data_IF_323274735478
#
_entry.id   IF_323274735478
#
_cell.length_a   1.000
_cell.length_b   1.000
_cell.length_c   1.000
_cell.angle_alpha   90.00
_cell.angle_beta   90.00
_cell.angle_gamma   90.00
#
_symmetry.space_group_name_H-M   'P 1'
#
loop_
_entity.id
_entity.type
_entity.pdbx_description
1 polymer ?
#
# COMPACT_ATOMS: atom_id res chain seq x y z
N UNK A 1 19.92 25.44 24.89
CA UNK A 1 20.67 25.97 26.27
C UNK A 1 19.90 27.12 26.92
N UNK A 2 19.91 28.43 26.65
CA UNK A 2 19.28 29.12 27.34
C UNK A 2 17.58 29.65 27.44
N UNK A 3 16.93 28.87 26.65
CA UNK A 3 15.51 28.72 26.38
C UNK A 3 14.78 27.85 27.60
N UNK A 4 15.67 26.83 28.03
CA UNK A 4 15.43 26.28 28.91
C UNK A 4 15.43 26.60 30.41
N UNK A 5 16.87 27.93 30.55
CA UNK A 5 16.44 28.68 31.51
C UNK A 5 15.85 29.08 32.03
N UNK A 6 15.12 29.58 30.87
CA UNK A 6 13.81 30.58 31.12
C UNK A 6 12.55 30.19 31.30
N UNK A 7 12.70 29.02 31.41
CA UNK A 7 11.28 27.73 31.51
C UNK A 7 11.29 27.73 32.48
N UNK A 8 12.76 27.52 33.43
CA UNK A 8 12.88 26.92 34.48
C UNK A 8 12.83 28.18 35.61
N UNK A 9 13.09 29.07 35.24
CA UNK A 9 13.07 30.48 36.14
C UNK A 9 11.15 30.56 36.25
N UNK A 10 10.67 30.65 35.36
CA UNK A 10 9.53 30.92 35.31
C UNK A 10 8.41 29.95 35.95
N UNK A 11 9.18 28.31 36.06
CA UNK A 11 8.11 27.22 36.63
C UNK A 11 8.91 27.10 38.32
N UNK A 12 9.72 27.94 38.69
CA UNK A 12 10.13 28.48 40.21
C UNK A 12 9.34 29.29 40.74
N UNK A 13 8.44 30.00 39.80
CA UNK A 13 7.85 31.49 40.42
C UNK A 13 7.05 30.64 42.06
N UNK A 14 6.66 31.00 42.94
CA UNK A 14 5.95 31.13 43.94
C UNK A 14 4.36 31.09 43.67
N UNK A 15 3.78 32.04 43.15
CA UNK A 15 2.84 32.14 42.87
C UNK A 15 2.31 31.51 41.43
N UNK A 16 1.48 30.42 41.79
CA UNK A 16 0.74 30.00 40.35
C UNK A 16 0.34 31.21 39.22
N UNK A 17 -0.26 32.08 39.63
CA UNK A 17 -1.47 33.15 38.80
C UNK A 17 -0.27 33.65 37.60
N UNK A 18 1.05 34.17 38.29
CA UNK A 18 2.49 34.46 37.63
C UNK A 18 2.97 33.98 37.01
N UNK A 19 3.08 31.95 37.20
CA UNK A 19 3.37 31.47 36.41
C UNK A 19 2.45 31.22 35.14
N UNK A 20 1.59 31.14 35.28
CA UNK A 20 0.60 31.36 34.07
C UNK A 20 0.74 32.41 33.01
N UNK A 21 0.65 33.68 34.04
CA UNK A 21 0.69 34.76 33.09
C UNK A 21 1.88 34.94 32.31
N UNK A 22 3.00 34.59 32.82
CA UNK A 22 4.26 34.21 31.89
C UNK A 22 4.37 32.98 31.06
N UNK A 23 4.02 32.13 31.57
CA UNK A 23 4.21 31.09 30.54
C UNK A 23 3.35 31.35 29.17
N UNK A 24 1.96 31.85 29.44
CA UNK A 24 1.05 32.57 28.00
C UNK A 24 1.86 33.09 27.31
N UNK A 25 2.41 34.78 28.27
CA UNK A 25 3.30 35.42 27.82
C UNK A 25 4.33 34.57 26.80
N UNK A 26 5.04 33.83 27.24
CA UNK A 26 6.03 33.02 26.45
C UNK A 26 5.98 32.56 25.52
N UNK A 27 4.61 32.01 25.30
CA UNK A 27 3.87 31.44 24.50
C UNK A 27 3.20 32.42 23.38
N UNK A 28 2.56 33.65 23.78
CA UNK A 28 2.41 34.34 23.10
C UNK A 28 3.26 34.78 21.46
N UNK A 29 4.50 34.85 21.24
CA UNK A 29 5.14 34.69 19.56
C UNK A 29 4.57 33.67 18.83
N UNK A 30 4.45 32.16 19.64
CA UNK A 30 4.20 31.19 18.58
C UNK A 30 2.84 31.10 18.71
N UNK A 31 1.53 31.41 19.19
CA UNK A 31 0.36 31.93 18.95
C UNK A 31 0.41 32.78 17.72
N UNK A 32 0.87 33.78 17.81
CA UNK A 32 0.97 34.89 17.15
C UNK A 32 1.42 34.58 15.78
N UNK A 33 2.66 33.79 15.65
CA UNK A 33 2.90 33.30 14.64
C UNK A 33 1.89 32.15 13.52
N UNK A 34 1.55 31.58 14.67
CA UNK A 34 -0.07 30.77 14.02
C UNK A 34 -1.20 31.26 13.83
N UNK A 35 -1.59 32.81 14.24
CA UNK A 35 -2.74 32.97 13.61
C UNK A 35 -2.60 34.09 12.42
N UNK A 36 -1.25 34.17 12.07
CA UNK A 36 -0.71 34.85 11.05
C UNK A 36 -0.44 33.93 9.81
N UNK A 37 0.01 32.95 10.45
CA UNK A 37 0.15 32.22 9.66
C UNK A 37 -1.17 31.70 8.98
N UNK A 38 -2.53 31.58 9.47
CA UNK A 38 -3.53 31.37 9.22
C UNK A 38 -4.29 32.34 8.18
N UNK A 39 -4.15 33.48 8.90
CA UNK A 39 -4.82 34.84 8.17
C UNK A 39 -4.10 35.12 6.42
N UNK A 40 -2.89 34.54 6.77
CA UNK A 40 -1.78 34.68 5.25
C UNK A 40 -2.19 33.24 4.55
N UNK A 41 -2.42 32.41 5.32
CA UNK A 41 -3.12 31.13 4.21
C UNK A 41 -4.26 31.00 4.32
N UNK A 42 -5.65 31.80 4.52
CA UNK A 42 -6.89 32.58 4.53
C UNK A 42 -7.08 33.64 3.17
N UNK A 43 -5.98 34.49 3.77
CA UNK A 43 -6.11 35.61 2.72
C UNK A 43 -5.25 35.62 0.70
N UNK A 44 -4.23 34.37 1.04
CA UNK A 44 -4.28 34.31 0.05
C UNK A 44 -4.87 33.02 -0.53
N UNK A 45 -5.35 34.18 -1.85
CA UNK A 45 -6.17 33.83 -3.10
C UNK A 45 -5.23 33.74 -4.55
N UNK A 46 -4.76 32.56 -4.26
CA UNK A 46 -3.33 32.81 -6.01
C UNK A 46 -4.12 32.81 -6.71
N UNK A 47 -4.06 34.40 -7.41
CA UNK A 47 -4.76 35.06 -8.90
C UNK A 47 -4.10 34.16 -10.05
N UNK A 48 -3.23 33.04 -10.22
CA UNK A 48 -3.32 32.11 -10.83
C UNK A 48 -3.86 31.33 -11.14
N UNK A 49 -4.85 31.00 -10.41
CA UNK A 49 -5.83 29.85 -10.41
C UNK A 49 -7.49 30.79 -11.09
N UNK A 50 -7.13 31.96 -11.65
CA UNK A 50 -8.48 32.53 -12.26
C UNK A 50 -7.95 33.10 -13.45
N UNK A 51 -6.79 32.60 -13.64
CA UNK A 51 -6.33 32.94 -15.44
C UNK A 51 -6.53 31.81 -16.17
N UNK A 52 -7.98 31.88 -16.53
CA UNK A 52 -8.56 30.70 -17.50
C UNK A 52 -10.29 31.05 -18.40
N UNK A 53 -10.74 32.59 -18.07
CA UNK A 53 -11.87 32.76 -18.59
C UNK A 53 -11.60 34.18 -18.64
N UNK A 54 -11.19 34.85 -19.61
CA UNK A 54 -11.66 36.09 -20.54
C UNK A 54 -11.50 35.94 -22.04
N UNK A 55 -13.35 35.94 -22.01
CA UNK A 55 -13.50 36.19 -23.35
C UNK A 55 -14.79 35.67 -23.34
N UNK A 56 -16.00 36.28 -23.78
CA UNK A 56 -17.04 37.35 -24.16
C UNK A 56 -17.88 37.67 -23.61
N UNK A 57 -18.21 39.11 -23.30
CA UNK A 57 -19.23 39.30 -23.05
C UNK A 57 -20.50 39.77 -24.50
N UNK A 58 -21.68 39.25 -24.39
CA UNK A 58 -22.32 40.36 -24.92
C UNK A 58 -24.02 39.40 -24.47
N UNK A 59 -24.66 40.61 -23.97
CA UNK A 59 -26.16 40.85 -23.29
C UNK A 59 -27.08 40.60 -23.42
N UNK A 60 -27.73 40.61 -22.33
CA UNK A 60 -29.37 40.81 -22.22
C UNK A 60 -30.14 40.02 -22.95
N UNK A 61 -31.02 39.13 -22.05
CA UNK A 61 -32.42 39.49 -21.95
C UNK A 61 -33.31 38.51 -20.65
N UNK A 62 -33.52 39.83 -19.42
CA UNK A 62 -35.25 40.13 -18.64
C UNK A 62 -35.73 38.65 -18.09
N UNK A 63 -36.20 38.80 -17.36
CA UNK A 63 -37.62 38.28 -16.85
C UNK A 63 -37.60 36.97 -16.53
N UNK A 64 -38.48 36.39 -15.41
CA UNK A 64 -39.05 36.92 -14.30
C UNK A 64 -39.14 35.65 -12.66
N UNK A 65 -39.64 36.75 -11.53
CA UNK A 65 -39.99 36.02 -10.27
C UNK A 65 -40.95 35.26 -10.45
N UNK A 66 -41.58 34.44 -9.35
CA UNK A 66 -42.54 34.09 -8.73
C UNK A 66 -41.66 33.33 -7.33
N UNK A 67 -42.27 34.19 -5.93
CA UNK A 67 -42.13 33.49 -4.69
C UNK A 67 -43.37 33.14 -4.12
N UNK A 68 -43.27 32.18 -3.59
CA UNK A 68 -44.08 31.62 -2.18
C UNK A 68 -44.46 31.30 -1.27
N UNK A 69 -44.54 31.45 0.24
CA UNK A 69 -43.64 31.39 1.34
C UNK A 69 -44.40 30.08 2.18
N UNK A 70 -43.49 29.24 2.78
CA UNK A 70 -43.93 29.29 4.76
C UNK A 70 -44.71 28.42 5.35
N UNK A 71 -44.76 28.02 6.34
CA UNK A 71 -43.63 28.28 7.39
C UNK A 71 -43.44 27.07 8.66
N UNK A 72 -42.40 27.31 9.40
CA UNK A 72 -41.89 26.56 10.46
C UNK A 72 -41.60 24.89 10.53
N UNK A 73 -40.94 24.39 11.25
CA UNK A 73 -40.00 24.92 12.42
C UNK A 73 -38.85 23.86 12.23
N UNK A 74 -38.00 24.35 13.39
CA UNK A 74 -36.77 24.55 13.99
C UNK A 74 -35.75 23.40 14.61
N UNK A 75 -34.14 23.22 13.91
CA UNK A 75 -33.43 22.92 14.86
C UNK A 75 -32.23 23.24 13.80
N UNK A 76 -31.34 24.07 14.47
CA UNK A 76 -29.68 24.03 13.99
C UNK A 76 -28.77 23.17 13.63
N UNK A 77 -28.37 22.76 12.46
CA UNK A 77 -26.82 22.34 12.08
C UNK A 77 -26.49 22.64 10.88
N UNK A 78 -25.20 23.84 10.30
CA UNK A 78 -24.97 24.15 9.17
C UNK A 78 -24.48 23.09 8.22
N UNK A 79 -25.82 23.11 7.44
CA UNK A 79 -25.35 22.06 6.33
C UNK A 79 -24.90 22.73 4.95
N UNK A 80 -23.69 23.25 4.45
CA UNK A 80 -23.55 23.39 3.30
C UNK A 80 -24.01 22.73 1.96
N UNK A 81 -25.12 23.24 1.35
CA UNK A 81 -25.13 22.60 0.10
C UNK A 81 -24.65 23.18 -1.13
N UNK A 82 -24.06 22.24 -1.91
CA UNK A 82 -23.47 23.22 -3.14
C UNK A 82 -24.86 22.29 -4.30
N UNK A 83 -24.59 23.10 -5.44
CA UNK A 83 -26.43 23.02 -5.70
C UNK A 83 -26.21 21.70 -6.96
N UNK A 84 -27.20 21.13 -7.03
CA UNK A 84 -27.47 20.40 -8.29
C UNK A 84 -27.31 21.23 -9.91
N UNK A 85 -26.47 21.00 -10.33
CA UNK A 85 -26.84 20.94 -11.96
C UNK A 85 -27.60 19.68 -12.49
N UNK A 86 -28.65 19.73 -13.05
CA UNK A 86 -29.01 18.92 -14.09
C UNK A 86 -28.69 18.31 -15.39
N UNK A 87 -28.12 17.29 -15.69
CA UNK A 87 -27.67 16.81 -17.14
C UNK A 87 -28.27 17.35 -18.14
N UNK A 88 -27.20 17.07 -19.54
CA UNK A 88 -28.50 16.53 -20.66
C UNK A 88 -28.05 15.22 -20.92
N UNK A 89 -28.85 14.06 -21.40
CA UNK A 89 -28.47 13.36 -22.16
C UNK A 89 -27.31 13.71 -23.45
N UNK A 90 -27.25 12.43 -24.47
CA UNK A 90 -26.91 12.35 -25.28
C UNK A 90 -26.48 10.88 -25.87
N UNK A 91 -27.44 10.15 -26.72
CA UNK A 91 -27.24 9.04 -27.18
C UNK A 91 -28.06 9.03 -28.07
N UNK A 92 -27.23 8.25 -29.64
CA UNK A 92 -26.90 8.18 -30.64
C UNK A 92 -27.27 8.90 -31.66
N UNK A 93 -26.41 9.08 -32.84
CA UNK A 93 -26.95 9.65 -34.29
C UNK A 93 -26.53 8.44 -35.08
N UNK A 94 -27.32 7.48 -35.70
CA UNK A 94 -27.39 7.01 -37.12
C UNK A 94 -27.56 8.11 -38.37
N UNK A 95 -26.59 7.49 -39.11
CA UNK A 95 -26.77 7.74 -41.14
C UNK A 95 -27.57 8.57 -41.44
N UNK A 96 -27.12 9.06 -42.40
CA UNK A 96 -27.93 9.01 -43.91
C UNK A 96 -26.80 9.56 -45.12
N UNK A 97 -26.83 8.75 -45.85
CA UNK A 97 -26.37 9.26 -47.80
C UNK A 97 -25.87 10.53 -48.10
N UNK A 98 -24.57 10.21 -48.94
CA UNK A 98 -24.18 11.16 -49.74
C UNK A 98 -23.53 10.76 -50.76
N UNK A 99 -22.98 10.02 -51.74
CA UNK A 99 -21.95 9.99 -52.87
C UNK A 99 -21.35 11.13 -53.59
N UNK A 100 -20.65 10.58 -53.93
CA UNK A 100 -19.88 11.28 -54.95
C UNK A 100 -18.14 10.29 -55.26
N UNK A 101 -18.14 9.47 -56.43
CA UNK A 101 -16.95 8.62 -56.74
C UNK A 101 -15.71 9.51 -57.23
N UNK A 102 -14.70 9.03 -57.11
CA UNK A 102 -13.40 8.79 -58.07
C UNK A 102 -12.48 7.61 -57.80
N UNK A 103 -12.13 6.63 -58.48
CA UNK A 103 -11.56 5.83 -58.79
C UNK A 103 -9.67 5.46 -58.44
N UNK A 104 -9.15 4.85 -57.94
CA UNK A 104 -7.46 3.63 -58.03
C UNK A 104 -6.15 4.88 -57.73
N UNK A 105 -5.90 4.01 -56.93
CA UNK A 105 -4.55 3.33 -57.38
C UNK A 105 -3.78 2.51 -56.45
N UNK A 106 -3.13 1.12 -56.27
CA UNK A 106 -2.71 0.39 -55.53
C UNK A 106 -1.33 0.31 -55.80
N UNK A 107 -0.25 -0.12 -54.47
CA UNK A 107 0.37 -1.39 -54.82
C UNK A 107 0.91 -1.93 -53.30
N UNK A 108 0.55 -2.44 -52.74
CA UNK A 108 1.43 -3.76 -52.76
C UNK A 108 2.25 -4.13 -51.18
N UNK A 109 1.46 -5.22 -50.79
CA UNK A 109 1.95 -6.19 -49.53
C UNK A 109 3.48 -6.09 -48.65
N UNK A 110 3.74 -5.99 -48.27
CA UNK A 110 4.75 -6.36 -46.99
C UNK A 110 4.23 -6.82 -45.80
N UNK A 111 4.43 -8.48 -45.23
CA UNK A 111 3.83 -8.99 -43.80
C UNK A 111 4.74 -7.82 -42.99
N UNK A 112 4.15 -8.06 -41.50
CA UNK A 112 4.99 -7.50 -40.35
C UNK A 112 4.25 -8.81 -39.54
N UNK A 113 4.30 -9.95 -40.18
CA UNK A 113 4.39 -11.28 -39.24
C UNK A 113 5.91 -11.62 -38.77
N UNK A 114 6.33 -10.89 -37.33
CA UNK A 114 7.54 -11.40 -36.95
C UNK A 114 7.55 -10.87 -35.70
N UNK A 115 7.43 -9.56 -35.75
CA UNK A 115 7.72 -8.70 -34.53
C UNK A 115 6.60 -8.79 -33.32
N UNK A 116 4.80 -8.86 -33.54
CA UNK A 116 4.10 -9.56 -32.69
C UNK A 116 4.05 -10.44 -31.44
N UNK A 117 4.51 -11.55 -32.32
CA UNK A 117 4.64 -12.75 -31.16
C UNK A 117 5.72 -12.68 -29.92
N UNK A 118 7.09 -11.55 -30.19
CA UNK A 118 7.95 -11.75 -29.23
C UNK A 118 7.80 -10.51 -28.44
N UNK A 119 6.83 -9.09 -28.70
CA UNK A 119 6.35 -8.55 -27.71
C UNK A 119 5.16 -8.99 -26.75
N UNK A 120 4.57 -10.28 -27.36
CA UNK A 120 3.65 -10.42 -26.66
C UNK A 120 3.90 -11.53 -26.05
N UNK A 121 5.30 -11.87 -26.14
CA UNK A 121 6.12 -13.03 -25.16
C UNK A 121 6.48 -12.40 -23.99
N UNK A 122 6.71 -11.13 -24.23
CA UNK A 122 8.18 -10.34 -23.33
C UNK A 122 7.12 -9.64 -22.32
N UNK A 123 6.10 -9.03 -22.67
CA UNK A 123 4.97 -8.96 -21.55
C UNK A 123 4.38 -9.70 -20.85
N UNK A 124 4.61 -10.77 -21.24
CA UNK A 124 3.23 -12.20 -21.04
C UNK A 124 4.14 -12.46 -19.60
N UNK A 125 5.22 -11.69 -19.57
CA UNK A 125 6.57 -12.62 -18.52
C UNK A 125 7.15 -11.34 -17.29
N UNK A 126 5.84 -10.54 -17.25
CA UNK A 126 6.11 -9.24 -16.15
C UNK A 126 5.86 -10.13 -14.83
N UNK A 127 4.70 -10.81 -14.78
CA UNK A 127 4.13 -11.66 -13.34
C UNK A 127 4.60 -12.91 -13.44
N UNK A 128 5.74 -13.39 -12.92
CA UNK A 128 5.68 -14.96 -13.30
C UNK A 128 5.29 -15.76 -12.46
N UNK A 129 5.53 -17.21 -12.28
CA UNK A 129 5.53 -18.02 -11.07
C UNK A 129 6.90 -17.83 -10.03
N UNK A 130 7.78 -17.25 -10.21
CA UNK A 130 8.81 -17.01 -9.44
C UNK A 130 7.63 -15.72 -8.19
N UNK A 131 7.20 -15.25 -8.58
CA UNK A 131 6.28 -13.94 -7.87
C UNK A 131 5.53 -14.86 -6.72
N UNK A 132 4.94 -16.04 -6.95
CA UNK A 132 4.11 -17.00 -6.61
C UNK A 132 4.58 -17.47 -5.57
N UNK A 133 5.77 -17.90 -5.62
CA UNK A 133 6.96 -18.77 -5.10
C UNK A 133 7.10 -17.88 -3.50
N UNK A 134 6.98 -16.32 -3.94
CA UNK A 134 7.59 -15.41 -3.02
C UNK A 134 6.45 -15.32 -2.40
N UNK A 135 5.22 -15.29 -2.75
CA UNK A 135 3.68 -14.89 -1.71
C UNK A 135 3.43 -16.38 -0.83
N UNK A 136 3.57 -17.39 -2.03
CA UNK A 136 3.54 -19.18 -1.16
C UNK A 136 4.33 -19.08 0.38
N UNK A 137 5.66 -18.89 -0.01
CA UNK A 137 7.18 -18.56 1.10
C UNK A 137 6.28 -17.55 2.63
N UNK A 138 5.97 -16.22 1.75
CA UNK A 138 5.18 -15.39 2.77
C UNK A 138 4.11 -15.61 3.40
N UNK A 139 2.94 -16.51 2.67
CA UNK A 139 1.89 -17.13 3.61
C UNK A 139 2.28 -18.12 4.26
N UNK A 140 3.01 -18.72 4.16
CA UNK A 140 3.89 -19.66 5.20
C UNK A 140 4.51 -19.46 5.78
N UNK A 141 4.94 -17.97 6.07
CA UNK A 141 5.94 -17.43 7.49
C UNK A 141 7.29 -18.45 6.50
N UNK A 142 7.56 -18.84 5.81
CA UNK A 142 9.05 -19.18 5.27
C UNK A 142 9.80 -18.42 4.14
N UNK A 143 9.41 -17.40 4.64
CA UNK A 143 10.46 -16.30 3.66
C UNK A 143 11.64 -16.18 3.70
N UNK A 144 11.86 -16.25 5.39
CA UNK A 144 13.47 -15.93 5.76
C UNK A 144 13.60 -14.56 6.27
N UNK A 145 12.73 -13.61 5.91
CA UNK A 145 12.59 -12.44 6.44
C UNK A 145 12.34 -12.33 7.82
N UNK A 146 12.72 -11.02 8.22
CA UNK A 146 12.95 -10.50 10.18
C UNK A 146 11.34 -10.75 10.62
N UNK A 147 11.30 -10.88 11.85
CA UNK A 147 9.94 -11.71 12.65
C UNK A 147 9.20 -10.35 12.18
N UNK A 148 7.68 -10.69 12.32
CA UNK A 148 6.56 -9.90 12.49
C UNK A 148 6.22 -8.98 13.94
N UNK A 149 6.39 -7.54 13.56
CA UNK A 149 5.87 -7.14 14.79
C UNK A 149 4.55 -6.88 14.81
N UNK A 150 3.45 -7.03 15.61
CA UNK A 150 2.00 -6.72 16.00
C UNK A 150 1.93 -5.34 16.39
N UNK A 151 0.62 -4.56 14.68
CA UNK A 151 0.31 -3.35 15.32
C UNK A 151 -0.88 -2.98 15.31
N UNK A 152 -1.75 -3.96 15.46
CA UNK A 152 -3.00 -4.05 14.88
C UNK A 152 -4.02 -5.33 15.32
N UNK A 153 -4.86 -5.09 16.16
CA UNK A 153 -6.04 -6.31 16.40
C UNK A 153 -6.97 -5.92 16.90
N UNK A 154 -8.00 -5.67 15.69
CA UNK A 154 -9.67 -4.76 15.79
C UNK A 154 -10.50 -6.16 15.45
N UNK A 155 -11.84 -5.99 15.86
CA UNK A 155 -12.79 -6.62 14.90
C UNK A 155 -14.21 -5.91 14.97
N UNK A 156 -15.23 -6.20 14.37
CA UNK A 156 -16.34 -5.26 14.18
C UNK A 156 -17.24 -7.10 13.99
N UNK A 157 -18.41 -7.09 14.52
CA UNK A 157 -19.29 -8.17 14.32
C UNK A 157 -19.23 -9.26 13.11
N UNK A 158 -18.80 -8.20 11.83
CA UNK A 158 -18.74 -8.83 10.40
C UNK A 158 -17.21 -9.25 10.34
N UNK A 159 -16.09 -8.41 10.97
CA UNK A 159 -14.99 -8.73 10.21
C UNK A 159 -13.91 -9.13 11.63
N UNK A 160 -12.94 -9.61 11.17
CA UNK A 160 -11.59 -9.15 11.90
C UNK A 160 -10.27 -8.88 11.35
N UNK A 161 -9.28 -8.15 11.78
CA UNK A 161 -8.26 -7.44 11.25
C UNK A 161 -7.06 -7.33 12.08
N UNK A 162 -6.11 -8.16 12.01
CA UNK A 162 -5.23 -8.07 12.54
C UNK A 162 -3.84 -7.59 11.54
N UNK A 163 -2.94 -6.75 12.11
CA UNK A 163 -1.29 -6.14 11.51
C UNK A 163 -0.66 -6.27 12.39
N UNK A 164 0.57 -6.44 10.99
CA UNK A 164 2.06 -6.65 11.56
C UNK A 164 2.92 -5.83 10.86
N UNK A 165 3.84 -5.42 11.21
CA UNK A 165 5.28 -4.75 10.55
C UNK A 165 6.35 -5.12 11.16
N UNK A 166 7.13 -5.02 9.70
CA UNK A 166 8.76 -5.28 9.91
C UNK A 166 9.23 -4.22 9.12
N UNK A 167 10.66 -3.88 9.55
CA UNK A 167 11.82 -2.72 8.91
C UNK A 167 12.51 -3.94 8.35
N UNK A 168 12.68 -3.93 7.33
CA UNK A 168 13.97 -4.29 6.34
C UNK A 168 15.21 -2.90 6.10
N UNK A 169 16.03 -4.10 6.50
CA UNK A 169 17.38 -2.85 6.53
C UNK A 169 17.59 -1.63 5.27
N UNK A 170 17.43 -2.69 3.96
CA UNK A 170 17.81 -1.81 2.73
C UNK A 170 16.04 -0.94 2.22
N UNK A 171 14.96 -1.74 2.97
CA UNK A 171 13.84 -1.23 1.74
C UNK A 171 13.06 -0.82 2.74
N UNK A 172 11.69 -0.31 1.92
CA UNK A 172 10.57 0.33 2.74
C UNK A 172 10.00 -0.83 3.95
N UNK A 173 9.85 -0.50 5.14
CA UNK A 173 8.47 -0.70 5.87
C UNK A 173 7.44 -2.27 5.07
N UNK A 174 8.12 -3.30 5.89
CA UNK A 174 7.09 -4.26 5.30
C UNK A 174 5.65 -4.67 6.03
N UNK A 175 4.70 -4.70 5.40
CA UNK A 175 2.80 -5.11 6.34
C UNK A 175 2.42 -6.47 5.82
N UNK A 176 1.94 -6.73 6.70
CA UNK A 176 1.42 -7.82 7.18
C UNK A 176 0.04 -7.92 7.59
N UNK A 177 -1.21 -8.50 6.90
CA UNK A 177 -2.63 -8.28 7.64
C UNK A 177 -3.33 -9.44 7.38
N UNK A 178 -4.26 -9.94 8.47
CA UNK A 178 -5.14 -11.09 8.31
C UNK A 178 -6.16 -10.33 8.81
N UNK A 179 -7.11 -10.58 7.67
CA UNK A 179 -8.53 -9.95 7.31
C UNK A 179 -9.36 -11.29 7.55
N UNK A 180 -9.94 -11.32 8.67
CA UNK A 180 -11.58 -12.39 8.36
C UNK A 180 -12.88 -11.53 7.74
N UNK A 181 -13.52 -11.67 7.01
CA UNK A 181 -14.93 -11.38 6.47
C UNK A 181 -16.10 -12.40 6.67
N UNK A 182 -16.79 -11.62 7.39
CA UNK A 182 -18.03 -13.26 7.99
C UNK A 182 -18.77 -13.08 6.44
N UNK A 183 -19.82 -14.30 6.26
CA UNK A 183 -20.76 -14.42 5.49
C UNK A 183 -20.18 -14.04 3.95
N UNK A 184 -18.75 -14.29 3.73
CA UNK A 184 -18.48 -14.03 2.54
C UNK A 184 -17.82 -15.24 2.05
N UNK A 185 -17.61 -15.37 0.29
CA UNK A 185 -17.29 -16.42 -0.40
C UNK A 185 -16.07 -15.81 -0.75
N UNK A 186 -15.14 -16.69 -1.00
CA UNK A 186 -13.20 -16.45 -1.76
C UNK A 186 -13.57 -15.80 -3.26
N UNK A 187 -14.37 -16.55 -3.98
CA UNK A 187 -14.64 -15.70 -5.39
C UNK A 187 -15.18 -14.36 -5.16
N UNK A 188 -16.16 -14.09 -4.22
CA UNK A 188 -16.68 -13.15 -4.33
C UNK A 188 -15.77 -11.97 -3.97
N UNK A 189 -14.65 -11.97 -2.83
CA UNK A 189 -13.72 -11.83 -2.24
C UNK A 189 -12.72 -11.39 -3.41
N UNK A 190 -12.45 -12.23 -4.13
CA UNK A 190 -11.20 -12.43 -5.35
C UNK A 190 -11.75 -11.51 -6.19
N UNK A 191 -12.80 -11.64 -6.71
CA UNK A 191 -14.11 -10.50 -7.85
C UNK A 191 -13.16 -8.96 -7.33
N UNK A 192 -13.64 -8.84 -6.10
CA UNK A 192 -14.38 -7.27 -5.50
C UNK A 192 -12.55 -6.72 -5.04
N UNK A 193 -11.35 -7.41 -4.79
CA UNK A 193 -10.25 -6.93 -4.64
C UNK A 193 -9.82 -6.39 -6.10
N UNK A 194 -10.40 -7.44 -7.35
CA UNK A 194 -9.20 -7.06 -9.09
C UNK A 194 -10.34 -5.94 -9.59
N UNK A 195 -11.51 -5.52 -8.69
CA UNK A 195 -12.49 -4.86 -9.88
C UNK A 195 -11.95 -3.51 -9.29
N UNK A 196 -11.38 -3.03 -10.56
CA UNK A 196 -11.09 -1.30 -10.38
C UNK A 196 -12.18 -0.16 -11.14
N UNK A 197 -13.03 -0.71 -11.73
CA UNK A 197 -14.23 0.08 -11.75
C UNK A 197 -15.56 0.03 -10.48
N UNK A 198 -14.92 -1.06 -10.02
CA UNK A 198 -15.87 -0.88 -8.87
C UNK A 198 -15.14 -0.11 -7.81
N UNK A 199 -13.82 -0.38 -7.33
CA UNK A 199 -13.01 0.15 -6.62
C UNK A 199 -13.05 1.59 -6.36
N UNK A 200 -12.75 2.58 -7.74
CA UNK A 200 -13.45 3.40 -7.70
C UNK A 200 -14.90 4.15 -7.34
N UNK A 201 -15.70 3.59 -6.83
CA UNK A 201 -16.90 3.92 -6.32
C UNK A 201 -16.93 3.99 -5.14
N UNK A 202 -15.77 3.35 -3.87
CA UNK A 202 -15.63 3.82 -2.64
C UNK A 202 -14.53 3.64 -2.47
N UNK A 203 -13.69 3.89 -3.09
CA UNK A 203 -11.93 4.05 -2.46
C UNK A 203 -11.72 6.03 -3.33
N UNK A 204 -11.95 6.78 -2.14
CA UNK A 204 -11.56 7.50 -2.41
C UNK A 204 -10.13 8.30 -2.66
N UNK A 205 -9.42 7.13 -2.79
CA UNK A 205 -8.19 7.36 -2.99
C UNK A 205 -7.65 7.34 -4.14
N UNK A 206 -8.16 6.37 -5.05
CA UNK A 206 -8.28 5.97 -6.24
C UNK A 206 -8.93 6.93 -7.18
N UNK A 207 -8.50 7.35 -7.80
CA UNK A 207 -8.58 8.70 -9.04
C UNK A 207 -8.72 8.38 -10.39
N UNK A 208 -8.21 7.64 -10.64
CA UNK A 208 -8.06 7.16 -12.19
C UNK A 208 -7.23 5.34 -11.97
N UNK A 209 -8.27 4.73 -13.12
CA UNK A 209 -8.00 3.01 -13.50
C UNK A 209 -7.87 3.13 -14.52
N UNK A 210 -6.88 2.40 -15.52
CA UNK A 210 -7.28 2.25 -16.82
C UNK A 210 -6.25 0.56 -17.25
N UNK A 211 -6.84 -0.07 -17.91
CA UNK A 211 -6.47 -1.04 -18.27
C UNK A 211 -5.31 -0.87 -19.26
N UNK A 212 -4.05 -0.95 -19.09
CA UNK A 212 -3.17 -0.77 -20.26
C UNK A 212 -2.93 -2.27 -21.39
N UNK A 213 -2.87 -3.48 -21.17
CA UNK A 213 -2.78 -4.22 -21.51
C UNK A 213 -3.84 -5.95 -20.50
N UNK A 214 -3.78 -6.64 -21.23
CA UNK A 214 -4.02 -8.45 -20.79
C UNK A 214 -4.10 -9.43 -21.62
N UNK A 215 -3.99 -9.89 -20.65
CA UNK A 215 -3.49 -11.79 -21.17
C UNK A 215 -4.74 -12.43 -21.19
N UNK A 216 -5.78 -12.84 -21.92
CA UNK A 216 -6.86 -13.88 -21.40
C UNK A 216 -6.58 -15.07 -21.13
N UNK A 217 -5.47 -15.58 -21.80
CA UNK A 217 -5.27 -17.24 -20.93
C UNK A 217 -4.61 -17.13 -19.89
N UNK A 218 -3.51 -16.16 -19.04
CA UNK A 218 -3.51 -16.20 -17.97
C UNK A 218 -3.93 -15.74 -16.92
N UNK A 219 -4.60 -14.65 -17.24
CA UNK A 219 -5.27 -13.68 -16.18
C UNK A 219 -4.45 -12.52 -16.05
N UNK A 220 -3.22 -12.33 -16.92
CA UNK A 220 -2.30 -11.05 -16.32
C UNK A 220 -2.71 -10.14 -16.89
N UNK A 221 -3.04 -8.82 -16.52
CA UNK A 221 -3.08 -7.71 -16.95
C UNK A 221 -2.20 -6.59 -16.38
N UNK A 222 -1.52 -5.84 -17.11
CA UNK A 222 -0.99 -4.48 -17.13
C UNK A 222 -2.19 -3.25 -16.88
N UNK A 223 -2.15 -2.42 -15.62
CA UNK A 223 -2.95 -1.66 -15.28
C UNK A 223 -2.08 -0.37 -14.68
N UNK A 224 -2.81 1.27 -15.18
CA UNK A 224 -2.37 1.91 -14.33
C UNK A 224 -3.29 2.99 -13.46
N UNK A 225 -2.62 2.98 -12.11
CA UNK A 225 -3.35 3.56 -10.76
C UNK A 225 -3.16 4.54 -11.02
N UNK A 226 -3.69 5.91 -10.99
CA UNK A 226 -3.21 7.01 -10.58
C UNK A 226 -4.13 7.70 -8.70
N UNK A 227 -3.10 7.44 -7.69
CA UNK A 227 -3.85 7.86 -6.25
C UNK A 227 -3.68 9.15 -5.99
N UNK A 228 -4.66 9.44 -5.19
CA UNK A 228 -4.41 10.97 -4.52
C UNK A 228 -3.62 10.67 -3.37
N UNK A 229 -3.13 11.52 -3.13
CA UNK A 229 -2.16 11.53 -1.66
C UNK A 229 -2.34 12.81 -0.99
N UNK A 230 -2.26 13.46 0.17
CA UNK A 230 -2.05 14.40 0.83
C UNK A 230 -1.71 15.48 0.31
N UNK A 231 -2.27 16.84 0.28
CA UNK A 231 -2.09 18.21 -0.63
C UNK A 231 -0.59 18.50 -0.61
N UNK A 232 0.22 18.12 0.35
CA UNK A 232 1.03 18.52 0.87
C UNK A 232 2.56 17.49 -0.39
N UNK A 233 1.60 16.66 -1.12
CA UNK A 233 3.35 15.57 -1.75
C UNK A 233 2.05 15.65 -3.13
N UNK A 234 2.89 15.04 -4.33
CA UNK A 234 2.22 14.76 -5.96
C UNK A 234 1.62 13.46 -5.17
N UNK A 235 0.34 14.03 -5.97
CA UNK A 235 0.07 11.85 -6.35
C UNK A 235 0.76 10.86 -7.09
N UNK A 236 0.13 9.84 -6.63
CA UNK A 236 1.20 8.80 -6.79
C UNK A 236 0.58 7.92 -8.26
N UNK A 237 1.25 7.34 -9.01
CA UNK A 237 1.23 7.22 -10.34
C UNK A 237 1.97 5.53 -10.11
N UNK A 238 1.32 4.90 -10.75
CA UNK A 238 1.41 3.19 -10.66
C UNK A 238 0.85 2.75 -11.83
N UNK A 239 2.23 1.92 -12.20
CA UNK A 239 2.47 0.81 -13.68
C UNK A 239 2.35 -0.84 -13.08
N UNK A 240 0.92 -1.45 -12.68
CA UNK A 240 0.75 -2.67 -12.26
C UNK A 240 0.88 -3.63 -12.85
N UNK A 241 1.63 -4.40 -12.83
CA UNK A 241 1.56 -5.64 -13.49
C UNK A 241 1.02 -6.60 -12.39
N UNK A 242 -0.31 -7.61 -12.97
CA UNK A 242 -1.18 -8.08 -11.81
C UNK A 242 -1.60 -9.78 -12.36
N UNK A 243 -1.77 -10.58 -11.80
CA UNK A 243 -2.10 -11.91 -12.20
C UNK A 243 -2.36 -13.10 -10.57
N UNK A 244 -3.34 -13.94 -10.81
CA UNK A 244 -4.07 -14.92 -10.22
C UNK A 244 -4.13 -16.13 -10.39
N UNK A 245 -3.34 -17.07 -9.07
CA UNK A 245 -3.17 -17.98 -9.29
C UNK A 245 -4.34 -19.23 -8.69
N UNK A 246 -4.71 -20.20 -8.83
CA UNK A 246 -5.70 -20.92 -8.23
C UNK A 246 -4.80 -22.39 -8.17
N UNK A 247 -5.10 -22.90 -6.75
CA UNK A 247 -4.98 -24.14 -6.07
C UNK A 247 -5.92 -24.59 -5.10
N UNK A 248 -6.87 -25.48 -5.55
CA UNK A 248 -7.74 -26.03 -4.78
C UNK A 248 -8.83 -25.07 -4.57
N UNK A 249 -9.22 -24.35 -3.24
CA UNK A 249 -9.44 -23.38 -3.11
C UNK A 249 -9.63 -22.15 -2.53
N UNK A 250 -7.94 -22.21 -2.76
CA UNK A 250 -6.96 -20.71 -2.33
C UNK A 250 -6.63 -19.99 -3.65
N UNK A 251 -7.00 -18.77 -3.33
CA UNK A 251 -6.47 -17.78 -4.55
C UNK A 251 -5.10 -16.73 -3.93
N UNK A 252 -4.06 -16.99 -5.22
CA UNK A 252 -3.12 -16.35 -4.37
C UNK A 252 -2.85 -15.23 -5.76
N UNK A 253 -2.88 -14.15 -5.05
CA UNK A 253 -2.67 -12.57 -6.09
C UNK A 253 -1.77 -11.61 -5.72
N UNK A 254 -1.05 -11.55 -7.08
CA UNK A 254 -0.06 -10.61 -6.98
C UNK A 254 -0.23 -9.83 -7.73
N UNK A 255 0.81 -8.61 -7.58
CA UNK A 255 0.43 -7.43 -8.03
C UNK A 255 1.75 -6.48 -7.82
N UNK A 256 2.60 -6.29 -8.90
CA UNK A 256 4.04 -5.52 -8.64
C UNK A 256 4.27 -4.28 -9.59
N UNK A 257 5.05 -3.62 -9.76
CA UNK A 257 5.68 -2.22 -10.34
C UNK A 257 6.12 -2.79 -10.90
N UNK A 258 5.68 -2.80 -12.41
CA UNK A 258 6.75 -3.14 -13.72
C UNK A 258 6.43 -2.00 -15.02
N UNK A 259 7.61 -2.42 -15.91
CA UNK A 259 7.89 -1.74 -16.42
C UNK A 259 7.06 -1.14 -17.55
N UNK A 260 7.01 0.06 -18.29
CA UNK A 260 5.69 -0.02 -18.91
C UNK A 260 6.16 1.42 -19.83
N UNK A 261 6.95 0.83 -21.10
CA UNK A 261 7.20 2.16 -22.27
C UNK A 261 6.23 3.10 -22.67
N UNK A 262 4.85 2.10 -23.06
CA UNK A 262 3.82 3.16 -23.68
C UNK A 262 3.26 4.46 -22.55
N UNK A 263 3.83 4.31 -21.87
CA UNK A 263 3.21 5.17 -20.46
C UNK A 263 4.50 6.04 -20.16
N UNK A 264 4.90 7.27 -20.65
CA UNK A 264 6.30 8.23 -20.39
C UNK A 264 5.48 8.57 -18.91
N UNK A 265 7.29 8.75 -18.38
CA UNK A 265 7.46 9.13 -17.01
C UNK A 265 6.92 10.64 -16.74
N UNK A 266 6.15 10.93 -15.89
CA UNK A 266 5.71 12.14 -15.70
C UNK A 266 6.10 13.17 -14.69
N UNK A 267 6.39 14.44 -14.45
CA UNK A 267 6.98 15.03 -13.15
C UNK A 267 5.68 15.14 -12.01
N UNK A 268 4.71 15.34 -12.58
CA UNK A 268 3.28 15.08 -11.47
C UNK A 268 2.18 14.13 -12.15
N UNK A 269 1.89 13.07 -12.24
CA UNK A 269 1.59 12.46 -10.16
C UNK A 269 3.10 11.88 -10.09
N UNK A 270 3.60 11.54 -9.13
CA UNK A 270 5.44 10.59 -9.42
C UNK A 270 4.55 9.23 -9.84
N UNK A 271 5.34 8.63 -10.17
CA UNK A 271 5.53 7.40 -10.39
C UNK A 271 6.31 6.80 -9.33
N UNK A 272 5.84 5.36 -8.99
CA UNK A 272 6.28 4.68 -7.63
C UNK A 272 6.57 3.43 -8.42
N UNK A 273 8.11 3.36 -8.51
CA UNK A 273 8.82 2.01 -8.49
C UNK A 273 8.44 0.51 -8.47
N UNK A 274 8.85 0.70 -7.23
CA UNK A 274 9.06 -0.22 -6.03
C UNK A 274 7.51 -0.38 -5.64
N UNK A 275 7.00 -1.07 -6.22
CA UNK A 275 5.37 -1.44 -5.66
C UNK A 275 5.26 -3.19 -5.45
N UNK A 276 5.31 -3.30 -4.55
CA UNK A 276 4.55 -4.82 -4.23
C UNK A 276 3.87 -5.03 -3.42
N UNK A 277 2.34 -5.52 -3.79
CA UNK A 277 1.24 -5.84 -3.01
C UNK A 277 0.93 -7.87 -3.31
N UNK A 278 0.72 -8.67 -2.52
CA UNK A 278 0.15 -9.53 -2.88
C UNK A 278 -1.15 -10.47 -1.55
N UNK A 279 -1.78 -11.12 -1.88
CA UNK A 279 -2.47 -11.47 -1.08
C UNK A 279 -3.05 -13.09 -1.23
N UNK A 280 -3.36 -14.02 -0.21
CA UNK A 280 -3.80 -15.33 -0.70
C UNK A 280 -5.25 -15.40 -0.51
N UNK A 281 -6.22 -16.04 -0.60
CA UNK A 281 -7.50 -15.62 -0.40
C UNK A 281 -7.76 -17.46 0.00
N UNK A 282 -9.06 -17.40 1.21
CA UNK A 282 -9.54 -19.47 1.17
C UNK A 282 -10.38 -18.89 2.18
N UNK A 283 -11.44 -19.80 1.79
CA UNK A 283 -12.62 -19.85 3.10
C UNK A 283 -11.69 -20.59 4.30
N UNK A 284 -12.53 -20.09 5.26
CA UNK A 284 -12.30 -20.47 6.78
C UNK A 284 -13.74 -20.64 7.49
N UNK A 285 -13.62 -21.42 8.73
CA UNK A 285 -14.73 -21.39 9.62
C UNK A 285 -15.65 -19.64 10.54
N UNK A 286 -16.45 -19.55 10.33
CA UNK A 286 -17.26 -18.77 11.14
C UNK A 286 -17.20 -18.27 12.47
N UNK A 287 -16.66 -17.17 12.77
CA UNK A 287 -17.13 -17.14 14.80
C UNK A 287 -18.39 -17.26 15.04
N UNK A 288 -19.45 -17.96 14.11
CA UNK A 288 -20.48 -18.60 14.68
C UNK A 288 -20.37 -20.00 15.28
N UNK A 289 -19.53 -20.35 15.14
CA UNK A 289 -19.17 -21.87 15.53
C UNK A 289 -19.65 -23.06 15.35
N UNK A 290 -20.62 -22.80 14.08
CA UNK A 290 -21.20 -24.08 13.37
C UNK A 290 -20.41 -24.84 12.20
N UNK A 291 -19.27 -24.41 12.44
CA UNK A 291 -18.40 -25.63 11.86
C UNK A 291 -18.27 -25.15 10.20
N UNK A 292 -19.22 -23.95 9.87
CA UNK A 292 -19.17 -23.74 8.32
C UNK A 292 -18.14 -23.02 8.07
N UNK A 293 -17.69 -23.20 7.00
CA UNK A 293 -16.74 -22.39 5.90
C UNK A 293 -17.16 -21.51 5.16
N UNK A 294 -18.09 -20.75 6.11
CA UNK A 294 -18.89 -19.28 5.14
C UNK A 294 -18.47 -18.12 5.41
N UNK A 295 -17.09 -18.02 5.84
CA UNK A 295 -16.15 -16.93 6.10
C UNK A 295 -15.01 -17.24 5.14
N UNK A 296 -14.62 -15.73 4.92
CA UNK A 296 -13.14 -15.74 3.83
C UNK A 296 -11.92 -15.18 4.83
N UNK A 297 -10.80 -15.56 4.52
CA UNK A 297 -9.78 -14.78 4.85
C UNK A 297 -9.21 -14.45 3.84
N UNK A 298 -8.20 -13.52 4.33
CA UNK A 298 -7.78 -12.67 3.58
C UNK A 298 -6.08 -12.76 3.91
N UNK A 299 -5.24 -13.16 3.47
CA UNK A 299 -3.80 -13.05 3.84
C UNK A 299 -3.13 -12.20 3.30
N UNK A 300 -2.86 -10.59 3.20
CA UNK A 300 -1.97 -9.67 2.72
C UNK A 300 -0.65 -9.11 3.05
N UNK A 301 -0.02 -8.90 1.76
CA UNK A 301 1.42 -8.46 1.88
C UNK A 301 1.53 -7.80 1.32
N UNK A 302 2.69 -6.25 1.53
CA UNK A 302 2.68 -5.01 1.16
C UNK A 302 3.54 -4.52 1.41
N UNK A 303 4.56 -3.87 0.25
CA UNK A 303 5.44 -2.62 0.75
C UNK A 303 5.38 -1.95 -0.51
N UNK A 304 6.11 -0.58 -0.61
CA UNK A 304 6.28 0.25 -1.27
C UNK A 304 7.35 1.27 -1.16
N UNK A 305 7.67 1.91 -1.90
CA UNK A 305 8.46 3.17 -1.88
C UNK A 305 7.83 4.47 -2.50
N UNK A 306 6.28 4.82 -1.64
CA UNK A 306 5.85 6.02 -2.37
C UNK A 306 6.77 7.47 -2.44
N UNK A 307 7.78 7.44 -1.92
CA UNK A 307 8.81 8.87 -2.05
C UNK A 307 8.40 9.65 -0.88
N UNK A 308 8.34 9.26 0.12
CA UNK A 308 7.92 9.93 1.38
C UNK A 308 8.83 9.52 2.32
N UNK A 309 9.17 9.84 3.42
CA UNK A 309 9.83 9.45 4.55
C UNK A 309 9.69 8.01 5.49
N UNK A 310 9.64 7.01 5.16
CA UNK A 310 9.30 6.25 6.36
C UNK A 310 8.53 6.36 7.39
N UNK A 311 8.83 7.08 8.30
CA UNK A 311 8.45 7.48 9.90
C UNK A 311 7.27 8.05 9.54
N UNK A 312 7.17 9.06 8.34
CA UNK A 312 5.82 9.85 8.45
C UNK A 312 4.45 8.87 7.28
N UNK A 313 5.25 7.58 6.47
CA UNK A 313 4.15 6.59 5.79
C UNK A 313 4.31 5.77 7.48
N UNK A 314 4.83 4.88 8.04
CA UNK A 314 4.82 4.57 9.57
C UNK A 314 3.01 5.24 10.45
N UNK A 315 3.62 6.91 10.49
CA UNK A 315 2.38 7.57 11.09
C UNK A 315 1.01 6.92 10.21
N UNK A 316 1.17 7.78 9.00
CA UNK A 316 -0.03 7.35 8.43
C UNK A 316 -1.17 5.99 8.23
N UNK A 317 0.06 5.38 8.50
CA UNK A 317 -0.33 4.05 8.47
C UNK A 317 -1.13 3.28 10.06
N UNK A 318 -0.14 3.94 11.08
CA UNK A 318 -0.38 3.62 12.23
C UNK A 318 -2.50 4.20 12.86
N UNK A 319 -2.43 5.57 11.86
CA UNK A 319 -3.61 6.42 12.31
C UNK A 319 -4.55 6.10 11.42
N UNK A 320 -4.28 5.91 10.50
CA UNK A 320 -5.53 5.48 8.57
C UNK A 320 -6.10 4.42 8.52
N UNK A 321 -4.87 3.54 8.64
CA UNK A 321 -5.17 1.67 8.22
C UNK A 321 -6.50 1.41 9.08
N UNK A 322 -7.10 1.39 9.99
CA UNK A 322 -8.52 0.91 10.68
C UNK A 322 -9.71 2.13 9.95
N UNK A 323 -9.27 3.03 9.45
CA UNK A 323 -10.20 3.96 8.65
C UNK A 323 -10.41 3.14 7.75
N UNK A 324 -9.30 2.77 6.39
CA UNK A 324 -8.96 1.98 5.37
C UNK A 324 -9.71 0.84 5.36
N UNK A 325 -9.83 -0.13 6.47
CA UNK A 325 -10.13 -1.23 6.59
C UNK A 325 -11.38 -1.26 6.25
N UNK A 326 -12.32 -0.46 7.57
CA UNK A 326 -13.42 -0.42 7.49
C UNK A 326 -14.49 0.29 6.19
N UNK A 327 -13.39 1.02 5.22
CA UNK A 327 -13.93 1.40 3.94
C UNK A 327 -13.90 0.23 2.89
N UNK A 328 -12.82 -0.46 3.30
CA UNK A 328 -13.00 -2.08 2.01
C UNK A 328 -14.01 -2.76 2.98
N UNK A 329 -14.74 -2.78 3.83
CA UNK A 329 -15.38 -4.01 4.40
C UNK A 329 -17.04 -3.12 3.94
N UNK A 330 -17.23 -2.12 4.01
CA UNK A 330 -18.25 -1.54 3.53
C UNK A 330 -18.34 -1.29 1.92
N UNK A 331 -17.23 -1.57 1.09
CA UNK A 331 -17.06 -1.57 -0.33
C UNK A 331 -17.76 -3.13 -0.78
N UNK A 332 -17.08 -4.11 0.30
CA UNK A 332 -17.67 -5.48 0.16
C UNK A 332 -18.83 -5.96 -0.02
N UNK A 333 -19.61 -5.25 1.40
CA UNK A 333 -20.74 -5.09 1.49
C UNK A 333 -21.18 -4.92 0.40
N UNK A 334 -21.13 -3.46 -0.21
CA UNK A 334 -21.66 -2.44 -1.45
C UNK A 334 -21.60 -3.73 -2.36
N UNK A 335 -20.56 -4.00 -3.06
CA UNK A 335 -20.25 -5.41 -3.79
C UNK A 335 -20.76 -6.49 -4.28
N UNK A 336 -21.08 -7.04 -2.85
CA UNK A 336 -22.19 -8.54 -2.45
C UNK A 336 -23.41 -8.10 -2.99
N UNK A 337 -24.24 -6.69 -2.46
CA UNK A 337 -25.69 -6.43 -2.38
C UNK A 337 -25.59 -6.02 -4.34
N UNK A 338 -24.41 -5.74 -5.19
CA UNK A 338 -24.69 -5.81 -6.39
C UNK A 338 -24.82 -6.43 -7.10
N UNK A 339 -23.74 -7.62 -6.80
CA UNK A 339 -24.04 -9.17 -7.17
C UNK A 339 -25.00 -10.07 -7.09
N UNK A 340 -26.00 -9.14 -6.14
CA UNK A 340 -27.29 -10.26 -5.72
C UNK A 340 -28.20 -9.86 -6.26
N UNK A 341 -28.36 -8.26 -7.36
CA UNK A 341 -29.20 -7.73 -7.65
C UNK A 341 -28.74 -8.27 -9.51
N UNK A 342 -27.83 -8.92 -9.87
CA UNK A 342 -27.65 -9.69 -11.27
C UNK A 342 -26.82 -8.78 -12.04
N UNK A 343 -26.47 -7.92 -11.90
CA UNK A 343 -25.54 -6.87 -12.23
C UNK A 343 -24.13 -7.16 -12.70
N UNK A 344 -24.24 -7.20 -14.21
CA UNK A 344 -23.01 -7.65 -14.77
C UNK A 344 -21.45 -7.64 -14.34
N UNK A 345 -20.42 -8.08 -14.17
CA UNK A 345 -19.03 -8.19 -13.86
C UNK A 345 -18.83 -6.85 -14.63
N UNK A 346 -17.72 -6.05 -14.43
CA UNK A 346 -16.51 -5.57 -14.93
C UNK A 346 -15.61 -6.23 -15.77
N UNK A 347 -14.76 -5.93 -16.75
CA UNK A 347 -13.76 -6.53 -17.50
C UNK A 347 -12.91 -6.84 -16.47
N UNK A 348 -12.32 -6.18 -15.79
CA UNK A 348 -11.43 -6.45 -14.47
C UNK A 348 -11.99 -7.55 -13.86
N UNK A 349 -13.60 -7.06 -13.04
CA UNK A 349 -13.75 -8.37 -12.14
C UNK A 349 -14.08 -9.85 -12.61
N UNK A 350 -14.10 -10.00 -14.48
CA UNK A 350 -14.13 -10.84 -14.93
C UNK A 350 -12.86 -11.44 -15.64
N UNK A 351 -11.80 -10.59 -15.77
CA UNK A 351 -10.53 -10.76 -15.93
C UNK A 351 -9.89 -11.73 -13.87
N UNK A 352 -10.22 -11.64 -12.98
CA UNK A 352 -10.19 -12.41 -11.91
C UNK A 352 -10.67 -13.89 -11.74
N UNK A 353 -11.32 -13.78 -12.69
CA UNK A 353 -11.91 -15.29 -12.92
C UNK A 353 -11.29 -16.00 -13.94
N UNK A 354 -10.13 -16.02 -14.58
CA UNK A 354 -9.12 -16.14 -15.49
C UNK A 354 -8.00 -16.49 -14.92
N UNK A 355 -7.67 -17.20 -13.83
CA UNK A 355 -6.69 -17.89 -12.98
C UNK A 355 -5.93 -18.97 -13.68
N UNK A 356 -4.83 -19.01 -13.25
CA UNK A 356 -3.96 -19.47 -13.57
C UNK A 356 -4.05 -20.79 -12.75
N UNK A 357 -4.13 -22.44 -13.08
CA UNK A 357 -4.24 -23.58 -12.45
C UNK A 357 -2.72 -23.81 -11.82
N UNK A 358 -3.02 -24.43 -10.65
CA UNK A 358 -1.08 -24.79 -9.96
C UNK A 358 -1.62 -25.84 -9.07
N UNK A 359 -1.40 -27.12 -9.30
CA UNK A 359 -1.21 -28.41 -8.24
C UNK A 359 -0.85 -28.28 -6.95
N UNK A 360 -1.28 -28.82 -5.99
CA UNK A 360 -1.09 -28.25 -4.55
C UNK A 360 0.30 -29.50 -4.78
N UNK A 361 0.23 -30.30 -5.16
CA UNK A 361 2.18 -30.99 -5.86
C UNK A 361 2.94 -30.13 -6.02
N UNK A 362 2.66 -29.10 -6.78
CA UNK A 362 3.90 -28.13 -6.54
C UNK A 362 3.99 -27.22 -5.96
N UNK A 363 2.72 -26.52 -5.41
CA UNK A 363 3.02 -25.75 -3.85
C UNK A 363 3.92 -26.73 -2.79
N UNK A 364 3.65 -27.75 -2.12
CA UNK A 364 3.88 -28.80 -1.61
C UNK A 364 5.79 -28.79 -1.84
N UNK A 365 5.69 -29.13 -3.67
CA UNK A 365 7.45 -29.78 -3.91
C UNK A 365 8.13 -28.48 -3.69
N UNK A 366 7.52 -27.19 -3.61
CA UNK A 366 8.48 -26.03 -3.45
C UNK A 366 8.81 -25.57 -1.58
N UNK A 367 7.97 -26.55 -0.93
CA UNK A 367 8.27 -26.33 0.25
C UNK A 367 9.82 -27.15 1.05
N UNK A 368 9.59 -28.22 0.47
CA UNK A 368 11.06 -29.09 0.16
C UNK A 368 11.46 -29.09 -0.02
N UNK A 369 12.31 -28.02 -1.13
CA UNK A 369 13.64 -27.71 -1.21
C UNK A 369 14.32 -26.01 -0.95
N UNK A 370 14.62 -26.62 0.50
CA UNK A 370 15.91 -25.79 0.77
C UNK A 370 17.26 -25.99 0.49
N UNK A 371 17.43 -25.77 -0.70
CA UNK A 371 18.60 -25.56 -1.43
C UNK A 371 19.70 -27.29 -1.35
N UNK A 372 19.17 -28.14 -2.38
CA UNK A 372 20.56 -28.90 -2.87
C UNK A 372 20.27 -28.87 -4.08
N UNK A 373 21.94 -27.62 -4.46
CA UNK A 373 21.95 -28.06 -5.67
C UNK A 373 22.43 -29.61 -6.31
N UNK A 374 22.52 -30.35 -7.58
CA UNK A 374 22.78 -31.18 -8.12
C UNK A 374 24.19 -31.63 -8.08
N UNK A 375 24.67 -32.45 -6.64
CA UNK A 375 25.68 -33.05 -6.55
C UNK A 375 25.10 -34.24 -7.36
N UNK A 376 26.23 -34.58 -8.80
CA UNK A 376 26.34 -35.63 -9.18
C UNK A 376 26.79 -36.79 -8.56
N UNK A 377 25.97 -37.88 -8.83
CA UNK A 377 26.61 -39.29 -8.15
C UNK A 377 28.00 -39.50 -8.68
N UNK A 378 28.81 -39.42 -7.63
CA UNK A 378 29.53 -40.72 -7.78
C UNK A 378 30.15 -41.45 -6.46
N UNK A 379 28.90 -42.64 -6.88
CA UNK A 379 29.69 -43.52 -5.79
C UNK A 379 31.06 -43.92 -5.63
N UNK A 380 31.66 -43.73 -4.67
CA UNK A 380 32.27 -45.13 -4.04
C UNK A 380 32.72 -45.10 -2.74
N UNK A 381 33.26 -46.44 -1.74
CA UNK A 381 33.21 -47.26 -0.96
C UNK A 381 33.87 -46.85 0.03
N UNK A 382 33.76 -47.23 1.47
CA UNK A 382 33.96 -47.30 2.40
C UNK A 382 35.85 -47.54 3.64
N UNK A 383 36.24 -46.51 4.58
CA UNK A 383 36.63 -47.02 5.62
C UNK A 383 36.81 -46.30 6.81
N UNK A 384 37.24 -47.05 7.73
CA UNK A 384 37.11 -46.76 9.32
C UNK A 384 38.07 -45.79 9.30
N UNK A 385 38.14 -44.64 10.90
CA UNK A 385 38.86 -44.04 11.32
C UNK A 385 40.17 -44.14 11.64
N UNK A 386 41.13 -43.16 11.68
CA UNK A 386 42.17 -43.11 12.27
C UNK A 386 42.68 -42.06 13.38
N UNK A 387 42.42 -41.66 14.72
CA UNK A 387 42.98 -40.77 15.43
C UNK A 387 43.62 -39.74 15.49
N UNK A 388 43.61 -38.61 15.59
CA UNK A 388 45.11 -38.48 15.96
C UNK A 388 44.23 -37.09 17.25
N UNK A 389 45.18 -37.24 18.46
CA UNK A 389 44.49 -36.45 19.99
C UNK A 389 45.13 -35.07 20.13
N UNK A 390 44.52 -34.53 21.10
CA UNK A 390 44.32 -33.20 21.45
C UNK A 390 45.39 -32.14 21.84
N UNK A 391 45.02 -30.86 21.86
CA UNK A 391 44.22 -30.72 23.90
C UNK A 391 43.22 -30.00 23.55
N UNK A 392 42.33 -29.79 24.86
CA UNK A 392 41.62 -29.43 25.51
C UNK A 392 41.80 -27.65 26.51
N UNK A 393 41.23 -26.88 25.84
CA UNK A 393 41.76 -25.50 26.12
C UNK A 393 40.30 -24.63 26.09
N UNK A 394 40.11 -24.64 27.56
CA UNK A 394 38.86 -24.23 28.12
C UNK A 394 36.97 -23.68 27.14
N UNK A 395 36.71 -24.50 28.25
CA UNK A 395 35.21 -24.17 28.75
C UNK A 395 35.58 -23.21 29.62
N UNK A 396 35.66 -21.84 29.33
CA UNK A 396 35.00 -20.72 30.18
C UNK A 396 34.84 -19.55 28.91
N UNK A 397 33.75 -19.46 27.99
CA UNK A 397 33.35 -18.56 27.36
C UNK A 397 31.77 -18.37 27.28
N UNK A 398 31.17 -18.70 28.33
CA UNK A 398 30.05 -19.10 28.59
C UNK A 398 28.91 -17.94 29.95
N UNK A 399 29.78 -17.09 30.31
CA UNK A 399 29.80 -16.61 31.57
C UNK A 399 29.72 -14.90 31.24
N UNK A 400 29.94 -14.26 30.37
CA UNK A 400 30.60 -13.00 30.31
C UNK A 400 29.56 -11.96 29.42
N UNK A 401 28.65 -12.66 28.33
CA UNK A 401 27.27 -12.45 27.80
C UNK A 401 26.06 -11.64 28.91
N UNK A 402 26.02 -12.92 29.83
CA UNK A 402 24.58 -12.90 30.33
C UNK A 402 25.05 -11.42 31.51
N UNK A 403 25.86 -10.82 32.23
CA UNK A 403 26.24 -9.41 32.40
C UNK A 403 26.28 -7.94 32.23
N UNK A 404 26.50 -8.17 30.60
CA UNK A 404 26.20 -6.38 30.01
C UNK A 404 24.54 -5.86 29.30
N UNK A 405 23.43 -7.08 29.88
CA UNK A 405 21.78 -6.63 29.16
C UNK A 405 21.28 -5.73 30.87
N UNK A 406 21.66 -6.04 32.00
CA UNK A 406 20.96 -5.24 33.15
C UNK A 406 22.17 -4.53 34.14
N UNK A 407 22.82 -2.73 33.06
CA UNK A 407 22.59 -2.22 34.16
C UNK A 407 22.77 -0.61 33.32
N UNK A 408 20.96 0.02 33.90
CA UNK A 408 21.39 0.99 33.28
C UNK A 408 21.98 2.14 33.93
N UNK A 409 22.96 3.06 33.13
CA UNK A 409 23.79 3.93 33.58
C UNK A 409 23.22 4.99 34.72
N UNK A 410 24.10 4.38 35.64
CA UNK A 410 24.32 5.30 37.07
C UNK A 410 25.54 5.09 37.76
N UNK A 411 26.71 4.38 37.16
CA UNK A 411 28.25 4.63 37.85
C UNK A 411 29.07 5.33 36.64
N UNK A 412 29.51 6.75 36.65
CA UNK A 412 29.81 7.72 36.45
C UNK A 412 30.87 7.97 37.31
N UNK A 413 32.29 7.80 36.40
CA UNK A 413 33.56 8.96 36.80
C UNK A 413 34.66 8.24 38.26
N UNK A 414 34.63 6.80 38.34
CA UNK A 414 35.51 6.43 39.19
C UNK A 414 36.68 5.32 38.22
N UNK A 415 36.02 4.97 37.22
CA UNK A 415 37.16 3.44 36.60
C UNK A 415 38.03 4.34 35.12
N UNK A 416 37.18 5.73 34.51
CA UNK A 416 38.15 5.89 33.65
C UNK A 416 39.31 7.10 34.39
N UNK A 417 39.85 7.00 35.12
CA UNK A 417 40.81 7.54 35.74
C UNK A 417 41.98 6.77 36.35
N UNK A 418 41.54 5.39 36.45
CA UNK A 418 42.50 3.91 36.67
C UNK A 418 43.48 3.43 35.82
N UNK A 419 42.27 3.51 34.38
CA UNK A 419 43.68 2.84 33.21
C UNK A 419 44.15 3.34 32.03
N UNK A 420 44.47 4.54 32.35
CA UNK A 420 45.37 5.65 32.02
C UNK A 420 46.46 5.83 32.55
N UNK A 421 46.56 4.94 33.60
CA UNK A 421 48.47 4.99 34.32
C UNK A 421 48.89 3.81 34.39
N UNK A 422 48.68 2.34 33.59
CA UNK A 422 49.43 1.87 33.27
C UNK A 422 49.69 1.08 31.85
N UNK A 423 49.53 1.96 31.06
CA UNK A 423 50.42 1.22 29.55
C UNK A 423 51.31 2.49 29.20
N UNK A 424 51.98 3.56 29.85
CA UNK A 424 53.03 4.26 29.58
C UNK A 424 54.33 3.50 30.07
N UNK A 425 54.28 2.40 30.09
CA UNK A 425 55.61 2.10 30.77
C UNK A 425 56.28 0.27 30.12
N UNK A 426 56.21 0.20 28.59
CA UNK A 426 56.44 -1.13 28.02
C UNK A 426 56.83 -1.08 26.96
N UNK A 427 57.36 0.56 26.41
CA UNK A 427 58.14 0.31 25.78
C UNK A 427 59.63 0.99 25.51
N UNK A 428 60.37 -0.01 26.17
CA UNK A 428 61.92 -0.17 26.16
C UNK A 428 62.15 -1.36 26.01
N UNK A 429 63.38 -2.03 25.16
CA UNK A 429 64.19 -2.73 25.04
C UNK A 429 63.78 -4.18 24.78
N UNK A 430 65.14 -4.13 23.05
CA UNK A 430 65.46 -5.47 22.50
C UNK A 430 64.54 -6.84 22.90
#
# INVERSE_FOLDING_TARGET
MALWSVLLEILQKPTIGSVLYELLMFMAPLWIAVVVGIIVGWTWKPKWACLGEEKMDSSDSKNSQVKVSMPTSSSFVPSFNFPKFQLPSCVPWTADNGAQENSFSVPTTTNPDCSSSRIVKEKSSLVTTDDLEVLHKLAEVKDGGPSWIQMMDRSTPTMSYQAWRRDSENGPPQYRSRTIFEDATPELVRDFFWDDEFRMKWDDMLVHAATLDECPTTGTMIVQWIRKFPFFCSDREYIIGRRIWESGRMYYCVTKGVPCSSVPRLNKPRRVDLYYSSWCIRAVESKKGDGQLTACEVLLFHHEDMGIPWEIAKLGVRHGMWGAVKKIERGLRAYQKQRLSGAALSRCAFMAQVNTQVSAGYLKAMESNPGDSLEIETNDSSKKPLGRNIPKLLVVSGAIVLACTLDRGLLTKAVIFGVARRFAKVGRRL
#
